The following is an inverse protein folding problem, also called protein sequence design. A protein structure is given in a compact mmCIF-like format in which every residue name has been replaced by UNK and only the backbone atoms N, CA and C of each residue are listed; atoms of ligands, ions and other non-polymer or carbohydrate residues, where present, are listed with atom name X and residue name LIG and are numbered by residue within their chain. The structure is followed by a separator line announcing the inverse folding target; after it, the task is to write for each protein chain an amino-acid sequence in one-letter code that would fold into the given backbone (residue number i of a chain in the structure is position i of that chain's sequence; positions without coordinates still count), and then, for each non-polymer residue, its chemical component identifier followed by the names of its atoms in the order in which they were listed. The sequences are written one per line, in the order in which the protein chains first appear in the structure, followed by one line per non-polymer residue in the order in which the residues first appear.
data_IF_283760916677
#
_entry.id   IF_283760916677
#
_cell.length_a   1.000
_cell.length_b   1.000
_cell.length_c   1.000
_cell.angle_alpha   90.00
_cell.angle_beta   90.00
_cell.angle_gamma   90.00
#
_symmetry.space_group_name_H-M   'P 1'
#
loop_
_entity.id
_entity.type
_entity.pdbx_description
1 polymer ?
#
# COMPACT_ATOMS: atom_id res chain seq x y z
N UNK A 1 -1.35 -2.44 -9.40
CA UNK A 1 -0.28 -2.77 -9.71
C UNK A 1 0.71 -3.33 -8.55
N UNK A 2 1.69 -4.03 -8.72
CA UNK A 2 2.96 -4.09 -8.13
C UNK A 2 3.76 -3.85 -8.12
N UNK A 3 4.64 -3.01 -7.48
CA UNK A 3 5.94 -2.55 -7.89
C UNK A 3 6.84 -1.89 -6.51
N UNK A 4 7.61 -2.11 -6.33
CA UNK A 4 8.66 -1.80 -5.14
C UNK A 4 8.71 -0.17 -5.04
N UNK A 5 8.39 0.38 -5.82
CA UNK A 5 8.50 1.97 -6.05
C UNK A 5 7.49 2.62 -5.48
N UNK A 6 6.89 2.54 -3.89
CA UNK A 6 6.29 3.25 -3.27
C UNK A 6 5.63 4.88 -3.64
N UNK A 7 6.50 5.51 -4.24
CA UNK A 7 6.33 6.87 -4.48
C UNK A 7 5.68 7.19 -5.74
N UNK A 8 6.04 6.10 -6.96
CA UNK A 8 4.95 5.57 -7.81
C UNK A 8 3.98 5.69 -8.07
N UNK A 9 3.48 4.85 -7.09
CA UNK A 9 2.55 3.60 -6.62
C UNK A 9 1.41 4.89 -5.71
N UNK A 10 2.18 5.39 -5.44
CA UNK A 10 1.07 6.49 -4.38
C UNK A 10 0.42 7.70 -5.12
N UNK A 11 1.20 8.10 -6.47
CA UNK A 11 0.82 9.22 -7.77
C UNK A 11 -0.05 8.60 -8.60
N UNK A 12 -0.31 7.51 -8.73
CA UNK A 12 -1.05 6.19 -9.65
C UNK A 12 -2.37 5.67 -9.34
N UNK A 13 -1.88 5.27 -7.95
CA UNK A 13 -2.94 4.67 -6.90
C UNK A 13 -3.78 5.50 -6.31
N UNK A 14 -4.94 5.56 -5.90
CA UNK A 14 -5.72 6.06 -4.62
C UNK A 14 -6.15 5.22 -3.57
N UNK A 15 -6.33 3.95 -3.79
CA UNK A 15 -6.56 2.76 -3.18
C UNK A 15 -5.48 1.98 -3.05
N UNK A 16 -5.00 1.42 -1.59
CA UNK A 16 -4.08 0.72 -1.45
C UNK A 16 -4.45 -0.35 -0.16
N UNK A 17 -4.03 -1.69 -0.70
CA UNK A 17 -4.36 -2.72 0.04
C UNK A 17 -2.80 -3.55 0.82
N UNK A 18 -2.93 -3.78 1.95
CA UNK A 18 -2.02 -4.51 2.83
C UNK A 18 -2.26 -5.75 3.43
N UNK A 19 -1.45 -6.75 2.54
CA UNK A 19 -1.34 -8.09 2.99
C UNK A 19 -0.35 -8.37 4.28
N UNK A 20 -0.60 -9.51 5.01
CA UNK A 20 0.26 -9.54 6.43
C UNK A 20 -0.15 -10.91 6.81
N UNK A 21 0.61 -12.03 6.47
CA UNK A 21 0.91 -13.32 6.26
C UNK A 21 -0.42 -14.40 6.02
N UNK A 22 -0.76 -13.30 4.97
CA UNK A 22 -2.57 -13.96 4.47
C UNK A 22 -3.54 -13.50 5.13
N UNK A 23 -3.60 -12.75 5.75
CA UNK A 23 -4.48 -12.09 6.15
C UNK A 23 -4.47 -10.20 6.09
N UNK A 24 -5.25 -9.72 5.24
CA UNK A 24 -5.91 -8.21 4.98
C UNK A 24 -5.44 -7.45 5.66
N UNK A 25 -4.26 -7.05 6.45
CA UNK A 25 -4.30 -5.86 7.37
C UNK A 25 -4.35 -4.64 7.06
N UNK A 26 -4.68 -4.05 5.96
CA UNK A 26 -5.08 -2.86 5.62
C UNK A 26 -5.60 -2.49 4.66
N UNK A 27 -7.18 -1.41 4.26
CA UNK A 27 -7.56 -1.39 2.98
C UNK A 27 -8.10 -0.25 3.15
N UNK A 28 -7.86 1.04 2.00
CA UNK A 28 -8.24 2.27 2.04
C UNK A 28 -6.91 2.95 1.59
N UNK A 29 -6.94 3.84 1.43
CA UNK A 29 -6.02 5.12 0.61
C UNK A 29 -4.53 4.74 0.91
N UNK A 30 -4.38 4.94 -0.75
CA UNK A 30 -2.66 4.09 -0.59
C UNK A 30 -1.53 5.30 0.61
N UNK A 31 -1.90 6.06 0.78
CA UNK A 31 -0.84 7.42 1.27
C UNK A 31 -0.77 6.24 3.03
N UNK A 32 -1.88 5.89 3.42
CA UNK A 32 -2.20 5.18 5.10
C UNK A 32 -1.15 3.35 4.11
N UNK A 33 -1.70 2.96 3.47
CA UNK A 33 -0.90 1.39 3.02
C UNK A 33 0.71 2.06 2.89
N UNK A 34 0.99 2.84 2.22
CA UNK A 34 2.38 3.27 1.99
C UNK A 34 3.13 3.41 3.41
N UNK A 35 2.61 4.07 4.30
CA UNK A 35 3.50 4.46 5.75
C UNK A 35 3.42 2.96 6.48
N UNK A 36 2.22 2.13 6.52
CA UNK A 36 2.33 0.61 7.22
C UNK A 36 3.48 -0.11 6.41
N UNK A 37 3.93 0.10 5.41
CA UNK A 37 4.66 -1.03 4.66
C UNK A 37 6.58 -0.60 4.85
N UNK A 38 6.32 0.99 5.43
CA UNK A 38 7.42 1.53 5.66
C UNK A 38 7.76 1.91 6.56
N UNK A 39 7.00 1.41 8.10
CA UNK A 39 7.37 1.34 9.66
C UNK A 39 6.27 0.76 10.00
#
# INVERSE_FOLDING_TARGET
MVSHDLDLVSKICERGVVLDQGNLRFDGTIDKAVKIIRG
#
